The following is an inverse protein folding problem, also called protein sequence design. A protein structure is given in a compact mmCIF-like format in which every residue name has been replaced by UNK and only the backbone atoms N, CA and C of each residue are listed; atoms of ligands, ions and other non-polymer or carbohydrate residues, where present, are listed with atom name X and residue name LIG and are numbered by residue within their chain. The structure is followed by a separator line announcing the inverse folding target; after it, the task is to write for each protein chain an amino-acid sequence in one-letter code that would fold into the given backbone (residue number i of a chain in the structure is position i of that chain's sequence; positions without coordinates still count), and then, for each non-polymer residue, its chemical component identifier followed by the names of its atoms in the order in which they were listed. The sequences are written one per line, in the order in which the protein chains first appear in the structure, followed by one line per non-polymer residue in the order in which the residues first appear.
data_IF_247087003526
#
_entry.id   IF_247087003526
#
_cell.length_a   1.000
_cell.length_b   1.000
_cell.length_c   1.000
_cell.angle_alpha   90.00
_cell.angle_beta   90.00
_cell.angle_gamma   90.00
#
_symmetry.space_group_name_H-M   'P 1'
#
loop_
_entity.id
_entity.type
_entity.pdbx_description
1 polymer ?
#
# COMPACT_ATOMS: atom_id res chain seq x y z
N UNK A 1 -15.92 77.47 35.04
CA UNK A 1 -15.93 77.80 33.34
C UNK A 1 -14.41 76.74 33.49
N UNK A 2 -14.63 75.35 33.24
CA UNK A 2 -13.09 74.60 32.78
C UNK A 2 -13.83 73.62 31.66
N UNK A 3 -13.51 74.18 30.55
CA UNK A 3 -13.21 72.98 29.07
C UNK A 3 -12.10 73.76 28.20
N UNK A 4 -11.32 72.62 27.93
CA UNK A 4 -10.35 72.50 27.09
C UNK A 4 -9.56 71.92 27.89
N UNK A 5 -9.13 70.48 27.53
CA UNK A 5 -7.84 69.57 28.29
C UNK A 5 -8.31 68.54 26.81
N UNK A 6 -8.84 68.13 25.72
CA UNK A 6 -8.95 67.14 25.07
C UNK A 6 -8.81 67.84 23.57
N UNK A 7 -8.24 68.23 22.85
CA UNK A 7 -7.68 68.90 21.02
C UNK A 7 -6.39 68.56 21.03
N UNK A 8 -5.46 68.26 21.72
CA UNK A 8 -3.94 68.04 21.09
C UNK A 8 -3.61 66.29 20.87
N UNK A 9 -4.56 65.55 20.48
CA UNK A 9 -3.87 64.01 20.26
C UNK A 9 -3.86 63.63 18.94
N UNK A 10 -4.73 64.59 18.18
CA UNK A 10 -5.11 64.59 16.45
C UNK A 10 -4.64 65.36 15.88
N UNK A 11 -3.08 66.20 16.07
CA UNK A 11 -2.69 67.11 15.39
C UNK A 11 -1.31 66.54 15.12
N UNK A 12 -1.18 66.39 13.59
CA UNK A 12 0.12 65.77 13.37
C UNK A 12 1.68 65.90 13.45
N UNK A 13 1.24 67.15 13.96
CA UNK A 13 2.69 68.37 14.15
C UNK A 13 2.59 68.07 15.31
N UNK A 14 1.84 67.75 16.45
CA UNK A 14 2.53 67.47 17.57
C UNK A 14 3.25 67.15 18.15
N UNK A 15 4.18 67.55 19.28
CA UNK A 15 5.30 66.27 19.79
C UNK A 15 4.79 65.48 20.55
N UNK A 16 3.60 64.77 21.24
CA UNK A 16 3.24 64.32 21.99
C UNK A 16 1.92 62.98 20.69
N UNK A 17 1.63 63.56 19.69
CA UNK A 17 1.64 62.83 18.47
C UNK A 17 2.93 62.17 17.87
N UNK A 18 3.93 62.91 17.65
CA UNK A 18 5.10 61.94 17.11
C UNK A 18 5.54 61.11 17.94
N UNK A 19 5.56 61.58 19.39
CA UNK A 19 6.02 60.42 20.48
C UNK A 19 4.99 58.76 20.40
N UNK A 20 3.51 59.04 20.52
CA UNK A 20 2.97 58.14 20.47
C UNK A 20 2.66 57.12 18.95
N UNK A 21 3.15 57.92 17.87
CA UNK A 21 3.30 57.45 16.70
C UNK A 21 5.01 56.58 16.55
N UNK A 22 5.74 57.29 17.43
CA UNK A 22 7.41 56.40 17.04
C UNK A 22 7.14 55.36 18.59
N UNK A 23 6.56 55.46 19.77
CA UNK A 23 6.15 54.27 20.55
C UNK A 23 5.35 53.09 19.31
N UNK A 24 4.74 53.11 18.81
CA UNK A 24 3.61 52.61 17.69
C UNK A 24 3.80 51.93 17.07
N UNK A 25 5.32 52.65 15.80
CA UNK A 25 5.64 52.02 14.96
C UNK A 25 7.13 51.24 15.89
N UNK A 26 7.91 51.19 16.98
CA UNK A 26 8.09 50.54 17.56
C UNK A 26 7.91 49.47 18.13
N UNK A 27 6.44 49.30 18.58
CA UNK A 27 5.62 48.09 18.77
C UNK A 27 5.59 47.26 17.83
N UNK A 28 5.05 47.92 16.40
CA UNK A 28 4.80 46.87 15.48
C UNK A 28 6.30 46.47 14.69
N UNK A 29 7.43 47.15 15.03
CA UNK A 29 8.49 46.89 14.61
C UNK A 29 8.99 45.32 15.23
N UNK A 30 8.87 45.55 16.53
CA UNK A 30 9.05 44.79 17.59
C UNK A 30 8.41 43.30 17.02
N UNK A 31 6.84 43.52 17.01
CA UNK A 31 6.09 42.29 16.17
C UNK A 31 6.80 41.43 15.44
N UNK A 32 6.88 42.62 14.36
CA UNK A 32 6.68 42.29 12.80
C UNK A 32 8.43 41.73 13.21
N UNK A 33 9.51 41.73 13.74
CA UNK A 33 10.65 40.91 13.76
C UNK A 33 10.49 39.69 14.72
N UNK A 34 9.53 39.54 15.08
CA UNK A 34 9.26 38.54 16.26
C UNK A 34 8.42 37.59 15.50
N UNK A 35 7.55 38.14 14.26
CA UNK A 35 6.86 36.83 13.38
C UNK A 35 7.52 36.40 12.67
N UNK A 36 8.61 37.46 12.09
CA UNK A 36 9.70 36.81 11.35
C UNK A 36 10.68 35.90 11.55
N UNK A 37 11.31 36.01 13.16
CA UNK A 37 11.71 35.15 13.52
C UNK A 37 11.19 33.86 13.89
N UNK A 38 9.74 33.74 14.01
CA UNK A 38 8.88 32.91 14.66
C UNK A 38 8.60 32.00 12.71
N UNK A 39 8.51 32.82 11.97
CA UNK A 39 8.65 32.04 10.42
C UNK A 39 9.62 31.69 10.02
N UNK A 40 10.89 32.15 9.90
CA UNK A 40 12.51 31.82 9.99
C UNK A 40 12.31 30.04 10.67
N UNK A 41 12.21 30.47 11.96
CA UNK A 41 12.49 29.09 12.90
C UNK A 41 11.18 27.79 12.09
N UNK A 42 10.14 28.23 11.86
CA UNK A 42 9.29 27.34 10.91
C UNK A 42 10.00 26.48 9.89
N UNK A 43 10.19 27.63 9.12
CA UNK A 43 10.70 27.37 8.13
C UNK A 43 12.06 26.85 7.76
N UNK A 44 12.86 26.63 9.12
CA UNK A 44 13.85 26.04 9.13
C UNK A 44 13.32 24.73 9.85
N UNK A 45 13.02 24.48 10.82
CA UNK A 45 12.29 23.74 10.77
C UNK A 45 11.59 22.25 9.53
N UNK A 46 10.85 23.05 9.24
CA UNK A 46 10.60 22.73 7.84
C UNK A 46 11.22 22.31 6.63
N UNK A 47 12.43 22.76 6.75
CA UNK A 47 14.03 22.45 6.22
C UNK A 47 15.04 21.25 6.37
N UNK A 48 14.47 21.01 7.62
CA UNK A 48 15.19 19.63 8.46
C UNK A 48 15.26 18.43 8.66
N UNK A 49 13.57 18.06 8.41
CA UNK A 49 13.22 16.92 8.45
C UNK A 49 12.09 16.42 7.20
N UNK A 50 12.86 16.12 6.40
CA UNK A 50 12.07 15.39 4.88
C UNK A 50 11.78 14.13 5.85
N UNK A 51 10.53 13.73 4.71
CA UNK A 51 9.92 11.72 5.03
C UNK A 51 11.19 11.32 4.13
N UNK A 52 11.35 9.97 4.81
CA UNK A 52 12.34 9.35 3.67
C UNK A 52 11.20 9.35 2.88
N UNK A 53 11.77 9.40 1.26
CA UNK A 53 11.41 8.64 -0.11
C UNK A 53 11.70 7.94 -0.70
N UNK A 54 11.21 6.53 -1.05
CA UNK A 54 11.34 5.51 -1.89
C UNK A 54 12.03 5.81 -3.19
N UNK A 55 12.96 5.41 -4.16
CA UNK A 55 13.30 5.62 -5.11
C UNK A 55 12.32 3.98 -5.72
N UNK A 56 13.25 3.02 -5.70
CA UNK A 56 12.16 2.09 -6.44
C UNK A 56 11.71 0.81 -5.27
N UNK A 57 10.85 -0.32 -5.97
CA UNK A 57 10.53 -0.97 -5.47
C UNK A 57 10.38 -2.57 -6.56
N UNK A 58 11.37 -3.23 -5.71
CA UNK A 58 11.57 -4.57 -6.19
C UNK A 58 10.98 -5.25 -5.54
N UNK A 59 9.84 -6.24 -6.43
CA UNK A 59 8.96 -7.27 -6.00
C UNK A 59 9.50 -9.22 -6.17
N UNK A 60 10.48 -9.23 -6.70
CA UNK A 60 10.50 -9.98 -7.34
C UNK A 60 9.46 -11.02 -7.84
N UNK A 61 9.13 -10.87 -8.96
CA UNK A 61 7.64 -11.34 -9.32
C UNK A 61 7.86 -12.54 -9.59
N UNK A 62 8.99 -13.26 -10.46
CA UNK A 62 9.10 -14.35 -11.25
C UNK A 62 9.81 -15.76 -9.69
N UNK A 63 10.65 -15.18 -8.74
CA UNK A 63 10.96 -15.78 -7.47
C UNK A 63 9.77 -16.15 -6.39
N UNK A 64 9.38 -15.02 -6.37
CA UNK A 64 7.89 -15.02 -5.66
C UNK A 64 6.54 -15.97 -6.22
N UNK A 65 7.02 -15.98 -7.68
CA UNK A 65 5.64 -16.96 -8.66
C UNK A 65 6.09 -18.43 -8.44
N UNK A 66 7.46 -19.33 -8.29
CA UNK A 66 7.50 -20.56 -8.48
C UNK A 66 7.27 -20.71 -6.66
N UNK A 67 7.33 -20.16 -5.85
CA UNK A 67 7.49 -20.27 -4.21
C UNK A 67 5.73 -20.39 -4.50
N UNK A 68 5.12 -19.42 -4.66
CA UNK A 68 3.63 -19.65 -5.04
C UNK A 68 2.59 -20.36 -6.12
N UNK A 69 3.50 -21.61 -6.39
CA UNK A 69 3.00 -22.07 -7.82
C UNK A 69 1.78 -21.02 -8.72
N UNK A 70 2.71 -19.88 -9.37
CA UNK A 70 1.90 -18.89 -10.35
C UNK A 70 2.93 -18.80 -11.30
N UNK A 71 4.17 -19.58 -11.72
CA UNK A 71 5.12 -19.33 -12.45
C UNK A 71 5.00 -19.88 -13.82
N UNK A 72 3.49 -20.70 -13.83
CA UNK A 72 2.54 -21.13 -15.36
C UNK A 72 1.98 -19.74 -16.22
N UNK A 73 1.98 -18.84 -15.69
CA UNK A 73 0.90 -17.40 -15.93
C UNK A 73 2.09 -16.71 -17.01
N UNK A 74 1.47 -16.68 -18.37
CA UNK A 74 2.15 -16.32 -19.16
C UNK A 74 2.51 -14.65 -19.09
N UNK A 75 1.87 -13.96 -17.84
CA UNK A 75 2.31 -12.65 -17.66
C UNK A 75 3.81 -12.09 -16.96
N UNK A 76 4.36 -13.70 -16.76
CA UNK A 76 6.06 -13.40 -16.01
C UNK A 76 6.91 -13.22 -17.80
N UNK A 77 6.53 -13.39 -18.89
CA UNK A 77 7.20 -13.52 -20.03
C UNK A 77 7.26 -12.37 -20.01
N UNK A 78 6.09 -10.67 -20.19
CA UNK A 78 6.65 -9.42 -20.50
C UNK A 78 7.88 -9.00 -19.63
N UNK A 79 8.27 -7.88 -19.89
CA UNK A 79 9.19 -7.33 -19.59
C UNK A 79 8.83 -6.40 -17.79
N UNK A 80 8.11 -6.48 -17.32
CA UNK A 80 7.97 -5.87 -15.66
C UNK A 80 6.61 -6.13 -15.59
N UNK A 81 6.91 -7.86 -15.28
CA UNK A 81 5.55 -8.70 -14.81
C UNK A 81 5.18 -8.40 -13.42
N UNK A 82 3.49 -8.60 -13.02
CA UNK A 82 3.15 -8.36 -12.06
C UNK A 82 3.40 -9.13 -11.33
N UNK A 83 3.12 -9.11 -10.14
CA UNK A 83 3.00 -10.00 -8.49
C UNK A 83 1.69 -10.24 -8.98
N UNK A 84 1.37 -12.40 -8.90
CA UNK A 84 0.84 -13.39 -8.85
C UNK A 84 1.28 -14.17 -7.51
N UNK A 85 0.18 -13.89 -6.56
CA UNK A 85 0.38 -14.59 -5.00
C UNK A 85 -0.26 -15.18 -4.89
N UNK A 86 -0.55 -16.47 -3.89
CA UNK A 86 -1.30 -16.75 -3.22
C UNK A 86 -1.41 -16.72 -2.28
N UNK A 87 -2.81 -16.58 -1.20
CA UNK A 87 -3.38 -16.06 0.07
C UNK A 87 -2.82 -16.86 0.85
N UNK A 88 -2.75 -16.69 2.19
CA UNK A 88 -2.35 -17.69 3.14
C UNK A 88 -0.61 -17.81 3.18
N UNK A 89 -0.01 -17.04 2.44
CA UNK A 89 1.81 -17.54 2.10
C UNK A 89 2.40 -15.89 1.93
N UNK A 90 3.64 -16.02 2.47
CA UNK A 90 5.02 -14.69 2.18
C UNK A 90 5.00 -14.60 1.16
N UNK A 91 5.47 -13.03 0.48
CA UNK A 91 6.33 -13.16 -0.27
C UNK A 91 7.50 -12.42 0.24
N UNK A 92 8.90 -12.30 -1.09
CA UNK A 92 9.42 -10.97 -0.69
C UNK A 92 9.68 -9.83 -1.60
N UNK A 93 10.23 -8.73 -0.98
CA UNK A 93 10.33 -7.69 -1.93
C UNK A 93 11.23 -6.71 -1.11
N UNK A 94 11.89 -5.59 -1.98
CA UNK A 94 13.22 -4.97 -1.63
C UNK A 94 12.29 -3.45 -1.70
N UNK A 95 13.19 -2.52 -0.88
CA UNK A 95 12.55 -1.21 -1.11
C UNK A 95 13.95 -0.40 -0.88
N UNK A 96 14.32 0.34 -2.09
CA UNK A 96 15.11 1.02 -1.90
C UNK A 96 15.02 2.43 -1.71
N UNK A 97 15.37 3.26 -0.98
CA UNK A 97 15.13 4.95 -0.62
C UNK A 97 16.00 5.70 -1.30
N UNK A 98 15.80 7.10 -1.31
CA UNK A 98 16.88 8.12 -2.04
C UNK A 98 17.72 8.34 -1.20
N UNK A 99 17.75 7.75 0.35
CA UNK A 99 18.75 8.23 1.15
C UNK A 99 18.78 6.92 2.36
N UNK A 100 19.57 6.94 3.01
CA UNK A 100 19.63 5.83 4.26
C UNK A 100 18.71 5.52 4.73
N UNK A 101 17.92 4.55 5.53
CA UNK A 101 16.77 4.42 5.86
C UNK A 101 17.47 4.44 7.50
N UNK A 102 17.16 5.33 8.15
CA UNK A 102 17.40 5.16 9.86
C UNK A 102 16.02 4.80 10.44
N UNK A 103 15.96 3.83 11.26
CA UNK A 103 15.07 3.23 11.98
C UNK A 103 14.78 4.11 13.44
N UNK A 104 15.87 4.93 13.62
CA UNK A 104 15.25 6.01 14.85
C UNK A 104 14.68 7.29 14.24
N UNK A 105 14.63 7.62 12.94
CA UNK A 105 14.24 8.61 12.53
C UNK A 105 12.87 8.71 11.56
N UNK A 106 13.08 7.50 11.12
CA UNK A 106 12.28 7.14 10.02
C UNK A 106 11.20 5.68 10.01
N UNK A 107 9.67 6.15 9.65
CA UNK A 107 8.82 5.35 9.29
C UNK A 107 8.52 4.88 8.21
N UNK A 108 8.40 3.54 7.90
CA UNK A 108 7.74 3.08 6.46
C UNK A 108 6.77 1.82 6.72
N UNK A 109 5.80 2.67 6.08
CA UNK A 109 4.25 1.51 6.33
C UNK A 109 4.48 1.13 4.52
N UNK A 110 3.77 -0.52 4.37
CA UNK A 110 3.31 -0.80 3.25
C UNK A 110 2.01 -1.01 2.90
N UNK A 111 1.54 -0.40 2.23
CA UNK A 111 -0.12 -0.23 2.07
C UNK A 111 -0.54 -0.82 0.67
N UNK A 112 -1.49 -1.92 1.20
CA UNK A 112 -2.17 -2.87 0.31
C UNK A 112 -3.49 -2.05 -0.01
N UNK A 113 -4.90 -2.29 -1.28
CA UNK A 113 -5.74 -1.77 -1.35
C UNK A 113 -5.88 -2.25 -2.41
N UNK A 114 -7.10 -2.64 -2.46
CA UNK A 114 -8.36 -3.46 -3.29
C UNK A 114 -9.36 -2.60 -3.78
N UNK A 115 -10.18 -2.48 -5.07
CA UNK A 115 -11.28 -1.88 -5.25
C UNK A 115 -11.26 -0.08 -5.52
N UNK A 116 -11.95 0.90 -5.60
CA UNK A 116 -12.58 2.07 -5.79
C UNK A 116 -12.28 2.77 -4.70
N UNK A 117 -12.88 2.10 -3.31
CA UNK A 117 -13.24 2.55 -1.74
C UNK A 117 -12.72 1.66 -0.57
N UNK A 118 -11.40 1.25 -1.14
CA UNK A 118 -10.56 0.83 0.22
C UNK A 118 -10.81 1.27 1.54
N UNK A 119 -11.10 0.59 2.51
CA UNK A 119 -11.42 0.27 3.27
C UNK A 119 -10.66 -0.75 4.64
N UNK A 120 -10.22 -0.53 5.79
CA UNK A 120 -10.05 -0.87 6.85
C UNK A 120 -10.89 -2.33 7.48
N UNK A 121 -11.94 -1.26 7.89
CA UNK A 121 -13.65 -2.14 8.55
C UNK A 121 -13.69 -3.62 7.81
N UNK A 122 -13.76 -3.23 6.44
CA UNK A 122 -13.99 -4.11 5.22
C UNK A 122 -13.17 -4.96 4.57
N UNK A 123 -11.61 -4.90 5.14
CA UNK A 123 -10.27 -5.89 4.72
C UNK A 123 -9.77 -5.38 3.20
N UNK A 124 -10.64 -4.32 2.42
CA UNK A 124 -10.22 -3.53 1.47
C UNK A 124 -9.32 -2.86 1.45
N UNK A 125 -8.46 -2.24 2.42
CA UNK A 125 -7.51 -1.83 2.77
C UNK A 125 -6.68 -2.46 4.16
N UNK A 126 -5.28 -2.14 3.80
CA UNK A 126 -4.33 -2.57 4.89
C UNK A 126 -3.27 -2.02 5.28
N UNK A 127 -2.66 -1.33 6.02
CA UNK A 127 -1.37 -0.24 6.12
C UNK A 127 -0.54 -1.29 7.48
N UNK A 128 0.57 -1.91 6.71
CA UNK A 128 1.49 -2.47 7.39
C UNK A 128 3.00 -1.94 7.91
N UNK A 129 2.98 -1.33 8.87
CA UNK A 129 3.92 -0.88 9.91
C UNK A 129 5.01 -1.39 9.46
N UNK A 130 6.63 -1.21 8.72
CA UNK A 130 7.36 -2.18 8.56
C UNK A 130 8.04 -2.26 10.16
N UNK A 131 8.62 -3.13 10.97
CA UNK A 131 9.41 -3.13 11.99
C UNK A 131 10.58 -2.50 11.83
N UNK A 132 11.26 -2.16 12.61
CA UNK A 132 13.02 -1.40 12.78
C UNK A 132 13.76 -2.35 13.05
N UNK A 133 13.60 -3.45 13.28
CA UNK A 133 14.47 -4.63 13.68
C UNK A 133 14.87 -6.10 12.83
N UNK A 134 15.74 -6.88 12.41
CA UNK A 134 14.82 -7.80 11.87
C UNK A 134 14.32 -9.08 12.78
N UNK A 135 13.36 -9.66 12.61
CA UNK A 135 12.76 -10.93 13.21
C UNK A 135 11.88 -11.77 12.38
N UNK A 136 11.10 -12.70 13.32
CA UNK A 136 10.35 -13.38 12.79
C UNK A 136 8.60 -12.96 12.91
N UNK A 137 7.83 -13.68 12.13
CA UNK A 137 6.66 -13.57 12.49
C UNK A 137 5.93 -14.03 13.87
N UNK A 138 5.08 -12.77 14.10
CA UNK A 138 4.67 -13.20 15.58
C UNK A 138 3.07 -13.27 15.45
N UNK A 139 2.45 -13.08 14.53
CA UNK A 139 0.77 -12.92 14.41
C UNK A 139 0.88 -13.76 13.05
N UNK A 140 1.71 -13.90 12.12
CA UNK A 140 1.18 -15.69 11.15
C UNK A 140 1.34 -16.54 12.27
N UNK A 141 0.20 -17.72 10.95
CA UNK A 141 -0.48 -16.97 9.68
C UNK A 141 -2.35 -16.43 10.24
N UNK A 142 -2.53 -15.49 11.53
CA UNK A 142 -3.85 -15.47 11.60
C UNK A 142 -3.68 -13.73 10.78
N UNK A 143 -2.87 -13.02 10.50
CA UNK A 143 -2.98 -12.04 10.22
C UNK A 143 -2.27 -11.24 9.22
N UNK A 144 -2.07 -10.24 8.92
CA UNK A 144 -1.18 -9.83 7.78
C UNK A 144 -0.04 -9.12 8.39
N UNK A 145 1.15 -9.54 8.43
CA UNK A 145 2.30 -8.93 9.12
C UNK A 145 3.39 -8.45 7.85
N UNK A 146 4.70 -8.09 8.24
CA UNK A 146 5.98 -8.00 7.61
C UNK A 146 7.14 -7.84 8.74
N UNK A 147 7.82 -8.45 8.24
CA UNK A 147 8.95 -8.69 8.73
C UNK A 147 10.09 -7.94 8.15
N UNK A 148 11.13 -7.73 8.66
CA UNK A 148 12.68 -7.22 8.06
C UNK A 148 13.63 -8.37 8.34
N UNK A 149 14.08 -8.23 6.94
CA UNK A 149 15.12 -10.06 6.37
C UNK A 149 16.26 -9.26 6.00
N UNK A 150 16.53 -8.03 5.87
CA UNK A 150 17.74 -7.24 5.40
C UNK A 150 17.57 -5.88 5.54
N UNK A 151 18.86 -5.14 5.80
CA UNK A 151 18.72 -3.89 6.40
C UNK A 151 20.03 -3.26 5.63
N UNK A 152 20.39 -2.94 4.60
CA UNK A 152 21.82 -2.45 3.86
C UNK A 152 21.75 -0.86 3.42
N UNK A 153 21.62 0.18 4.65
CA UNK A 153 21.71 1.77 4.22
C UNK A 153 20.48 2.13 3.90
N UNK A 154 20.54 2.49 2.39
CA UNK A 154 18.70 2.74 1.48
C UNK A 154 18.55 1.33 1.27
N UNK A 155 18.34 0.01 1.37
CA UNK A 155 17.89 -0.81 1.31
C UNK A 155 17.20 -1.35 2.34
N UNK A 156 15.92 -1.83 2.17
CA UNK A 156 15.19 -2.46 3.26
C UNK A 156 14.35 -3.77 2.39
N UNK A 157 15.07 -4.77 2.77
CA UNK A 157 14.55 -5.98 2.30
C UNK A 157 13.51 -6.95 3.51
N UNK A 158 11.92 -7.12 2.81
CA UNK A 158 10.94 -7.51 3.92
C UNK A 158 10.57 -8.62 3.13
N UNK A 159 9.85 -9.47 3.86
CA UNK A 159 8.84 -10.40 4.28
C UNK A 159 7.88 -9.78 4.61
N UNK A 160 6.29 -10.30 3.65
CA UNK A 160 4.90 -9.75 4.08
C UNK A 160 4.00 -11.30 3.74
N UNK A 161 3.26 -11.42 4.74
CA UNK A 161 2.69 -12.32 5.12
C UNK A 161 1.18 -12.05 4.77
N UNK A 162 0.70 -12.92 3.91
CA UNK A 162 -1.05 -12.83 3.25
C UNK A 162 -1.66 -13.38 3.86
N UNK A 163 -2.38 -13.22 5.07
CA UNK A 163 -3.41 -14.34 5.53
C UNK A 163 -4.52 -14.84 4.68
N UNK A 164 -4.99 -16.12 4.78
CA UNK A 164 -5.75 -17.06 3.70
C UNK A 164 -7.36 -16.24 4.43
N UNK A 165 -7.86 -15.52 4.63
CA UNK A 165 -8.82 -15.30 4.59
C UNK A 165 -9.06 -13.47 4.24
N UNK A 166 -7.99 -12.84 3.56
CA UNK A 166 -7.95 -11.83 2.11
C UNK A 166 -8.67 -11.99 1.26
N UNK A 167 -9.62 -11.37 0.49
CA UNK A 167 -10.07 -11.20 -0.59
C UNK A 167 -9.27 -11.13 -1.82
N UNK A 168 -9.79 -12.04 -2.73
CA UNK A 168 -8.94 -12.57 -4.27
C UNK A 168 -9.01 -11.29 -5.15
N UNK A 169 -8.09 -11.28 -5.86
CA UNK A 169 -8.67 -10.14 -6.92
C UNK A 169 -7.05 -9.06 -6.86
N UNK A 170 -7.11 -7.87 -8.20
CA UNK A 170 -6.18 -7.26 -8.16
C UNK A 170 -5.88 -6.07 -7.29
N UNK A 171 -4.83 -6.22 -6.40
CA UNK A 171 -4.21 -5.56 -5.46
C UNK A 171 -3.30 -4.39 -5.75
N UNK A 172 -3.68 -3.08 -5.01
CA UNK A 172 -2.86 -1.83 -5.32
C UNK A 172 -1.53 -1.92 -4.29
N UNK A 173 -0.12 -1.70 -4.59
CA UNK A 173 0.81 -1.49 -3.54
C UNK A 173 1.20 0.20 -3.33
N UNK A 174 1.55 0.25 -2.10
CA UNK A 174 2.15 1.29 -2.10
C UNK A 174 2.93 1.39 -0.81
N UNK A 175 4.05 1.98 -0.88
CA UNK A 175 5.23 2.70 -0.15
C UNK A 175 5.10 3.62 0.69
N UNK A 176 4.52 3.94 2.12
CA UNK A 176 4.62 5.58 3.12
C UNK A 176 5.28 5.06 3.29
N UNK A 177 6.62 6.40 3.54
CA UNK A 177 7.37 7.06 4.11
C UNK A 177 7.22 8.49 5.19
N UNK A 178 7.17 7.98 6.27
CA UNK A 178 7.10 9.19 7.23
C UNK A 178 8.44 9.96 7.82
N UNK A 179 8.57 10.79 8.68
CA UNK A 179 9.49 11.14 9.54
C UNK A 179 8.76 11.10 10.83
N UNK A 180 9.94 10.52 12.13
CA UNK A 180 9.48 10.35 13.08
C UNK A 180 9.14 11.23 14.00
N UNK A 181 10.16 12.86 13.02
CA UNK A 181 10.26 13.91 14.19
C UNK A 181 9.28 14.93 13.77
N UNK A 182 8.51 15.04 12.58
CA UNK A 182 7.70 15.42 11.78
C UNK A 182 6.60 14.45 11.63
N UNK A 183 5.53 14.45 12.25
CA UNK A 183 4.02 13.70 11.56
C UNK A 183 3.66 13.98 10.67
N UNK A 184 4.08 15.94 9.95
CA UNK A 184 3.19 15.74 8.53
C UNK A 184 4.04 15.96 6.97
N UNK A 185 5.36 15.36 7.49
CA UNK A 185 6.60 14.68 6.38
C UNK A 185 6.02 13.52 6.18
N UNK A 186 5.21 13.52 4.90
CA UNK A 186 4.85 12.13 4.57
C UNK A 186 5.51 11.94 2.73
N UNK A 187 5.72 10.99 2.33
CA UNK A 187 5.86 10.46 1.03
C UNK A 187 5.42 9.37 0.30
N UNK A 188 4.64 9.05 -0.62
CA UNK A 188 3.89 8.18 -0.98
C UNK A 188 4.41 7.87 -2.25
N UNK A 189 5.24 6.68 -2.14
CA UNK A 189 5.46 5.76 -3.65
C UNK A 189 4.71 4.72 -4.21
N UNK A 190 4.09 4.52 -5.13
CA UNK A 190 3.08 3.25 -5.73
C UNK A 190 3.55 2.67 -6.15
N UNK A 191 3.36 1.01 -6.49
CA UNK A 191 4.13 -0.03 -7.68
C UNK A 191 2.94 0.06 -8.02
N UNK A 192 4.02 0.90 -9.49
CA UNK A 192 2.53 0.76 -11.01
C UNK A 192 2.08 -0.37 -11.19
N UNK A 193 2.36 -1.87 -11.24
CA UNK A 193 1.91 -3.14 -11.55
C UNK A 193 1.04 -3.37 -10.46
N UNK A 194 0.34 -4.31 -10.56
CA UNK A 194 -0.90 -5.27 -10.25
C UNK A 194 -0.56 -6.21 -8.87
N UNK A 195 -1.29 -6.55 -7.90
CA UNK A 195 -0.61 -7.50 -6.97
C UNK A 195 -1.79 -8.43 -6.90
N UNK A 196 -1.90 -9.66 -7.81
CA UNK A 196 -3.06 -10.32 -8.14
C UNK A 196 -2.90 -11.38 -7.03
N UNK A 197 -3.83 -11.45 -5.96
CA UNK A 197 -3.66 -12.15 -4.85
C UNK A 197 -5.13 -13.15 -5.08
N UNK A 198 -4.57 -14.75 -5.21
CA UNK A 198 -5.31 -16.27 -5.66
C UNK A 198 -5.38 -16.73 -4.19
N UNK A 199 -6.42 -17.51 -4.41
CA UNK A 199 -7.10 -18.82 -3.85
C UNK A 199 -5.39 -19.69 -3.57
N UNK A 200 -5.47 -20.38 -2.11
CA UNK A 200 -4.47 -20.82 -2.24
C UNK A 200 -4.26 -22.36 -2.05
N UNK A 201 -4.64 -23.16 -2.95
CA UNK A 201 -5.08 -24.89 -2.57
C UNK A 201 -3.98 -25.40 -1.82
N UNK A 202 -2.18 -25.27 -1.81
CA UNK A 202 -1.20 -25.59 -0.24
C UNK A 202 -1.72 -24.86 0.69
N UNK A 203 -2.16 -23.89 0.93
CA UNK A 203 -2.37 -23.55 2.54
C UNK A 203 -3.70 -24.64 3.27
N UNK A 204 -3.27 -25.04 4.41
CA UNK A 204 -4.36 -25.53 4.98
C UNK A 204 -5.07 -24.76 5.84
N UNK A 205 -4.85 -23.35 6.04
CA UNK A 205 -5.97 -22.24 6.49
C UNK A 205 -6.66 -21.81 5.45
N UNK A 206 -6.44 -22.20 4.67
CA UNK A 206 -7.13 -21.54 3.21
C UNK A 206 -8.49 -22.21 2.42
N UNK A 207 -9.64 -22.21 2.30
CA UNK A 207 -10.79 -23.16 2.28
C UNK A 207 -11.33 -23.13 1.35
N UNK A 208 -9.98 -23.42 0.36
CA UNK A 208 -9.90 -24.62 -1.40
C UNK A 208 -8.48 -25.46 -0.42
N UNK A 209 -8.53 -25.02 0.61
CA UNK A 209 -7.08 -26.01 0.52
C UNK A 209 -7.53 -28.11 0.10
N UNK A 210 -6.19 -27.99 -0.79
CA UNK A 210 -6.53 -29.69 -1.06
C UNK A 210 -4.97 -30.55 -0.31
N UNK A 211 -4.98 -31.33 0.32
CA UNK A 211 -3.79 -32.21 0.62
C UNK A 211 -3.23 -33.01 -0.56
N UNK A 212 -4.18 -33.65 -1.07
CA UNK A 212 -3.30 -34.72 -2.37
C UNK A 212 -3.01 -33.37 -3.50
N UNK A 213 -1.48 -34.21 -3.56
CA UNK A 213 -0.72 -33.12 -5.00
C UNK A 213 -1.24 -33.41 -6.18
N UNK A 214 -1.77 -34.26 -6.61
CA UNK A 214 -2.23 -35.18 -7.76
C UNK A 214 -3.57 -34.30 -8.38
N UNK A 215 -4.53 -34.00 -6.51
CA UNK A 215 -5.76 -33.14 -7.95
C UNK A 215 -5.56 -31.70 -7.17
N UNK A 216 -4.45 -31.32 -6.68
CA UNK A 216 -4.00 -29.67 -6.98
C UNK A 216 -3.17 -29.92 -8.25
N UNK A 217 -2.54 -30.88 -8.85
CA UNK A 217 -2.21 -31.15 -10.35
C UNK A 217 -3.69 -30.97 -11.35
N UNK A 218 -4.42 -31.87 -11.00
CA UNK A 218 -5.71 -32.08 -12.05
C UNK A 218 -6.49 -30.53 -11.61
N UNK A 219 -6.81 -30.26 -10.54
CA UNK A 219 -7.93 -29.38 -10.71
C UNK A 219 -7.73 -27.93 -10.57
N UNK A 220 -6.20 -27.75 -10.55
CA UNK A 220 -5.07 -26.50 -10.53
C UNK A 220 -4.45 -25.82 -11.73
N UNK A 221 -3.24 -26.65 -11.78
CA UNK A 221 -2.68 -26.91 -12.69
C UNK A 221 -2.59 -27.18 -14.00
N UNK A 222 -3.47 -28.25 -13.84
CA UNK A 222 -3.90 -28.75 -15.86
C UNK A 222 -4.38 -28.02 -16.49
N UNK A 223 -4.58 -27.09 -17.76
CA UNK A 223 -4.79 -26.59 -18.24
C UNK A 223 -5.40 -26.75 -19.49
N UNK A 224 -5.39 -28.10 -19.83
CA UNK A 224 -6.33 -28.90 -20.81
C UNK A 224 -6.95 -30.56 -20.01
N UNK A 225 -8.39 -30.31 -20.33
CA UNK A 225 -9.00 -31.26 -19.59
C UNK A 225 -9.83 -31.95 -20.54
N UNK A 226 -11.27 -32.49 -20.48
CA UNK A 226 -12.01 -33.33 -20.88
C UNK A 226 -13.40 -33.55 -20.87
N UNK A 227 -14.27 -32.94 -21.72
CA UNK A 227 -15.96 -32.83 -21.27
C UNK A 227 -16.54 -33.89 -22.09
N UNK A 228 -17.01 -34.46 -20.80
CA UNK A 228 -17.93 -35.26 -21.41
C UNK A 228 -19.27 -35.25 -21.84
N UNK A 229 -19.85 -35.59 -23.16
CA UNK A 229 -21.06 -35.14 -23.91
C UNK A 229 -21.38 -36.41 -24.23
N UNK A 230 -22.98 -36.43 -24.73
CA UNK A 230 -24.07 -37.60 -25.16
C UNK A 230 -24.81 -38.27 -24.50
N UNK A 231 -25.06 -39.15 -24.80
CA UNK A 231 -26.04 -39.75 -23.90
C UNK A 231 -25.34 -41.03 -22.80
N UNK A 232 -25.93 -41.15 -21.58
CA UNK A 232 -25.25 -42.23 -20.62
C UNK A 232 -24.87 -43.65 -21.25
N UNK A 233 -25.38 -43.87 -22.19
CA UNK A 233 -25.31 -45.33 -22.94
C UNK A 233 -24.07 -45.20 -24.11
N UNK A 234 -23.70 -44.03 -24.55
CA UNK A 234 -22.92 -43.38 -25.29
C UNK A 234 -22.23 -42.11 -24.66
N UNK A 235 -20.94 -42.38 -23.63
CA UNK A 235 -20.18 -40.83 -23.06
C UNK A 235 -19.33 -41.00 -24.33
N UNK A 236 -19.10 -39.24 -25.36
CA UNK A 236 -18.14 -38.70 -25.66
C UNK A 236 -17.55 -38.10 -24.94
N UNK A 237 -16.30 -38.12 -24.75
CA UNK A 237 -15.25 -36.93 -24.52
C UNK A 237 -14.59 -36.57 -25.31
N UNK A 238 -14.82 -35.15 -25.50
CA UNK A 238 -13.80 -34.17 -26.13
C UNK A 238 -12.51 -33.51 -25.59
N UNK A 239 -11.92 -33.23 -25.83
CA UNK A 239 -10.34 -32.40 -24.82
C UNK A 239 -10.90 -30.85 -25.29
N UNK A 240 -10.68 -30.36 -24.07
CA UNK A 240 -11.04 -28.53 -23.81
C UNK A 240 -9.95 -28.21 -23.32
N UNK A 241 -9.51 -27.18 -24.31
CA UNK A 241 -8.19 -26.27 -23.55
C UNK A 241 -9.12 -25.62 -22.38
N UNK A 242 -8.34 -25.30 -20.77
CA UNK A 242 -9.27 -24.11 -20.70
C UNK A 242 -8.51 -23.08 -20.02
N UNK A 243 -6.86 -22.96 -20.67
CA UNK A 243 -6.01 -22.09 -20.80
C UNK A 243 -5.66 -20.90 -19.76
N UNK A 244 -6.05 -21.09 -18.79
CA UNK A 244 -6.60 -20.22 -17.72
C UNK A 244 -5.11 -19.61 -17.51
N UNK A 245 -3.98 -20.02 -17.92
CA UNK A 245 -2.66 -19.42 -17.47
C UNK A 245 -2.27 -17.81 -18.66
N UNK A 246 -3.02 -17.85 -19.51
CA UNK A 246 -2.94 -16.87 -21.01
C UNK A 246 -2.58 -15.64 -20.13
N UNK A 247 -2.13 -14.56 -21.08
CA UNK A 247 -1.51 -13.24 -20.68
C UNK A 247 -2.89 -12.61 -20.08
N UNK A 248 -4.08 -12.52 -20.74
CA UNK A 248 -5.07 -11.61 -20.85
C UNK A 248 -5.92 -12.06 -19.41
N UNK A 249 -5.91 -13.20 -19.00
CA UNK A 249 -6.77 -14.42 -18.37
C UNK A 249 -6.64 -13.47 -16.96
N UNK A 250 -5.66 -13.36 -16.08
CA UNK A 250 -5.88 -12.53 -15.01
C UNK A 250 -6.83 -10.92 -15.10
N UNK A 251 -6.40 -10.01 -15.88
CA UNK A 251 -6.68 -8.89 -16.01
C UNK A 251 -8.53 -9.38 -16.23
N UNK A 252 -8.50 -10.35 -17.30
CA UNK A 252 -10.18 -10.36 -17.52
C UNK A 252 -10.89 -10.83 -16.49
N UNK A 253 -10.79 -11.61 -16.05
CA UNK A 253 -10.76 -12.12 -14.62
C UNK A 253 -11.50 -11.25 -13.79
N UNK A 254 -10.59 -10.09 -13.32
CA UNK A 254 -10.43 -8.77 -12.80
C UNK A 254 -11.66 -8.10 -13.13
N UNK A 255 -11.53 -7.60 -14.41
CA UNK A 255 -12.83 -7.24 -15.28
C UNK A 255 -14.31 -7.76 -14.70
N UNK A 256 -14.09 -9.12 -14.63
CA UNK A 256 -15.58 -9.85 -14.41
C UNK A 256 -15.96 -9.53 -12.76
N UNK A 257 -15.16 -9.86 -12.38
CA UNK A 257 -15.05 -9.57 -10.57
C UNK A 257 -15.78 -8.14 -10.39
N UNK A 258 -14.70 -7.26 -11.46
CA UNK A 258 -15.70 -5.86 -10.96
C UNK A 258 -17.12 -5.69 -11.30
N UNK A 259 -17.59 -6.15 -12.84
CA UNK A 259 -18.82 -5.88 -13.08
C UNK A 259 -19.61 -6.83 -12.47
N UNK A 260 -19.32 -7.72 -12.14
CA UNK A 260 -20.32 -8.89 -11.22
C UNK A 260 -20.85 -8.02 -10.23
N UNK A 261 -21.93 -7.53 -10.18
CA UNK A 261 -23.10 -7.05 -8.91
C UNK A 261 -22.40 -7.45 -7.54
N UNK A 262 -21.82 -8.27 -7.00
CA UNK A 262 -20.82 -8.44 -5.97
C UNK A 262 -21.08 -7.45 -5.50
N UNK A 263 -21.83 -7.02 -4.39
CA UNK A 263 -21.76 -5.58 -3.53
C UNK A 263 -20.04 -4.84 -3.54
N UNK A 264 -20.23 -3.76 -3.76
CA UNK A 264 -19.17 -2.65 -3.82
C UNK A 264 -18.50 -3.19 -2.64
N UNK A 265 -18.81 -3.65 -1.69
CA UNK A 265 -18.30 -3.81 -0.37
C UNK A 265 -17.95 -5.29 0.52
N UNK A 266 -18.35 -5.66 -0.94
CA UNK A 266 -18.16 -7.49 -0.71
C UNK A 266 -17.39 -8.52 -1.35
N UNK A 267 -16.20 -7.86 -1.98
CA UNK A 267 -15.06 -8.82 -2.65
C UNK A 267 -14.60 -10.13 -2.32
N UNK A 268 -15.15 -11.18 -2.71
CA UNK A 268 -15.00 -12.11 -2.70
C UNK A 268 -13.65 -12.80 -1.48
N UNK A 269 -14.39 -13.08 -0.47
CA UNK A 269 -13.10 -14.00 0.02
C UNK A 269 -13.66 -15.43 0.68
N UNK A 270 -14.59 -15.79 0.10
CA UNK A 270 -15.11 -17.02 -0.32
C UNK A 270 -15.09 -17.17 -1.50
N UNK A 271 -15.05 -18.75 -1.77
CA UNK A 271 -15.10 -19.75 -3.35
C UNK A 271 -16.68 -19.18 -3.38
N UNK A 272 -17.79 -19.77 -2.73
CA UNK A 272 -19.01 -19.38 -2.98
C UNK A 272 -19.57 -18.09 -3.14
N UNK A 273 -18.68 -16.75 -3.16
CA UNK A 273 -18.80 -15.79 -3.71
C UNK A 273 -18.41 -15.22 -5.02
N UNK A 274 -17.43 -16.03 -5.42
CA UNK A 274 -16.77 -15.93 -6.94
C UNK A 274 -17.64 -16.90 -7.62
N UNK A 275 -18.28 -18.24 -7.06
CA UNK A 275 -19.09 -19.29 -8.21
C UNK A 275 -19.80 -18.68 -8.60
N UNK A 276 -20.96 -17.87 -7.73
CA UNK A 276 -22.22 -17.49 -7.82
C UNK A 276 -22.15 -16.03 -8.69
#
# INVERSE_FOLDING_TARGET
MASHGRRHMHDPNSEAYKAYMAATLERMRREYERRRREEAERNARARGTKAIEVDTIEAYPKENAKHHHTEMFDVFESGEPPLVLRRGQSFFMAIRFKRDYDPMKDEVYIDFSIGPNPELSKGTFMSLRVPAQKGEFRLAPASWEVRVTHHDRAVLSVQVFVPAGVSVGSWKLSVLGRSKNDPEAKSKFRLDKDVYILFNPWCKEDLVYMENEDWRREYVLDDVGKIYMGSWKQPQGRRWIFGQFGELVLPACTLLLEKSKTLPNDRPRDETQVER
#
